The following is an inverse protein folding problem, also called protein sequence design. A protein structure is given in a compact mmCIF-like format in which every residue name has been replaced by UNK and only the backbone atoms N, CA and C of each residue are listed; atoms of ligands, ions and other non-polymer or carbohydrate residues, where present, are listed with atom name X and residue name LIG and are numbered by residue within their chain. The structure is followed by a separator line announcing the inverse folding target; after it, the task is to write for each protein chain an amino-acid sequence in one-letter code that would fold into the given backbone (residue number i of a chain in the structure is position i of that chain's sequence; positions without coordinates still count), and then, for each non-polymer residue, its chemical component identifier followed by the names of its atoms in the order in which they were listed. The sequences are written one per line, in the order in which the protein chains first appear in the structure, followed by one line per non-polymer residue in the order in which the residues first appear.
data_IF_112577335392
#
_entry.id   IF_112577335392
#
_cell.length_a   1.000
_cell.length_b   1.000
_cell.length_c   1.000
_cell.angle_alpha   90.00
_cell.angle_beta   90.00
_cell.angle_gamma   90.00
#
_symmetry.space_group_name_H-M   'P 1'
#
loop_
_entity.id
_entity.type
_entity.pdbx_description
1 polymer ?
#
# COMPACT_ATOMS: atom_id res chain seq x y z
N UNK A 1 5.60 -18.50 89.07
CA UNK A 1 6.71 -18.61 88.03
C UNK A 1 6.82 -19.05 86.45
N UNK A 2 7.88 -17.67 86.22
CA UNK A 2 8.02 -18.05 84.63
C UNK A 2 7.29 -18.68 83.14
N UNK A 3 6.78 -18.01 82.42
CA UNK A 3 6.55 -17.56 80.81
C UNK A 3 6.78 -18.96 80.02
N UNK A 4 6.15 -19.86 79.23
CA UNK A 4 6.62 -20.15 78.01
C UNK A 4 5.67 -19.95 76.94
N UNK A 5 6.31 -18.97 75.93
CA UNK A 5 6.25 -18.52 74.71
C UNK A 5 6.32 -19.75 73.96
N UNK A 6 4.84 -19.29 73.34
CA UNK A 6 4.43 -20.63 72.06
C UNK A 6 4.21 -19.61 70.87
N UNK A 7 5.26 -19.34 70.03
CA UNK A 7 4.69 -18.70 68.61
C UNK A 7 4.10 -19.98 67.53
N UNK A 8 2.77 -19.00 67.47
CA UNK A 8 2.59 -19.90 66.30
C UNK A 8 1.57 -18.81 65.28
N UNK A 9 2.73 -18.74 63.92
CA UNK A 9 1.94 -18.11 62.88
C UNK A 9 0.72 -18.02 62.49
N UNK A 10 -0.53 -16.74 62.60
CA UNK A 10 -1.84 -16.97 61.90
C UNK A 10 -1.73 -16.39 60.72
N UNK A 11 -2.08 -17.00 59.54
CA UNK A 11 -1.87 -16.32 58.53
C UNK A 11 -3.31 -15.35 58.13
N UNK A 12 -3.30 -14.18 57.89
CA UNK A 12 -4.33 -13.04 57.39
C UNK A 12 -4.37 -13.22 55.59
N UNK A 13 -5.21 -14.33 55.55
CA UNK A 13 -5.90 -14.15 54.00
C UNK A 13 -6.61 -13.34 53.98
N UNK A 14 -5.96 -11.81 52.96
CA UNK A 14 -6.75 -10.86 52.60
C UNK A 14 -7.09 -11.23 50.84
N UNK A 15 -8.20 -11.58 51.02
CA UNK A 15 -8.85 -11.93 49.37
C UNK A 15 -9.35 -10.26 48.97
N UNK A 16 -8.03 -10.04 48.45
CA UNK A 16 -8.10 -9.26 47.70
C UNK A 16 -8.83 -9.37 45.80
N UNK A 17 -10.09 -9.08 46.33
CA UNK A 17 -11.17 -9.63 44.73
C UNK A 17 -10.47 -7.97 44.21
N UNK A 18 -8.99 -8.59 43.47
CA UNK A 18 -8.78 -7.48 42.23
C UNK A 18 -9.69 -8.26 40.48
N UNK A 19 -10.19 -6.55 40.41
CA UNK A 19 -10.82 -6.99 39.48
C UNK A 19 -9.87 -7.14 38.00
N UNK A 20 -9.51 -7.43 37.78
CA UNK A 20 -8.78 -8.08 36.30
C UNK A 20 -9.22 -7.28 35.33
N UNK A 21 -8.84 -6.22 35.22
CA UNK A 21 -9.65 -5.41 33.80
C UNK A 21 -8.64 -6.04 32.85
N UNK A 22 -9.18 -7.09 32.32
CA UNK A 22 -8.49 -7.70 30.99
C UNK A 22 -8.88 -6.67 30.03
N UNK A 23 -7.08 -6.19 30.01
CA UNK A 23 -6.67 -5.19 28.87
C UNK A 23 -7.05 -6.73 27.97
N UNK A 24 -8.00 -6.61 26.83
CA UNK A 24 -8.00 -6.61 25.33
C UNK A 24 -6.50 -6.62 24.96
N UNK A 25 -5.51 -7.64 24.56
CA UNK A 25 -4.84 -7.37 23.78
C UNK A 25 -5.18 -7.25 22.69
N UNK A 26 -5.52 -6.43 21.95
CA UNK A 26 -6.03 -6.24 20.30
C UNK A 26 -4.65 -6.89 19.72
N UNK A 27 -5.32 -8.35 19.19
CA UNK A 27 -4.32 -9.27 18.45
C UNK A 27 -4.30 -7.98 17.50
N UNK A 28 -2.65 -8.59 16.98
CA UNK A 28 -2.16 -8.14 15.76
C UNK A 28 -3.35 -8.30 15.06
N UNK A 29 -3.64 -7.24 13.99
CA UNK A 29 -4.68 -6.78 13.43
C UNK A 29 -5.04 -8.21 12.52
N UNK A 30 -5.73 -9.00 12.71
CA UNK A 30 -6.14 -9.75 11.84
C UNK A 30 -6.26 -9.74 10.23
N UNK A 31 -4.84 -9.65 9.45
CA UNK A 31 -5.03 -9.50 8.12
C UNK A 31 -4.60 -11.05 7.55
N UNK A 32 -5.84 -11.48 7.97
CA UNK A 32 -6.34 -12.40 7.30
C UNK A 32 -7.19 -12.90 6.14
N UNK A 33 -7.06 -11.89 4.97
CA UNK A 33 -8.41 -12.32 3.97
C UNK A 33 -8.86 -13.65 3.50
N UNK A 34 -9.76 -14.08 3.41
CA UNK A 34 -10.47 -15.42 3.06
C UNK A 34 -9.82 -15.60 1.37
N UNK A 35 -9.08 -14.59 0.75
CA UNK A 35 -8.59 -14.84 -0.21
C UNK A 35 -7.34 -15.28 -0.76
N UNK A 36 -6.68 -16.28 -1.53
CA UNK A 36 -5.52 -16.63 -1.58
C UNK A 36 -4.75 -16.03 -2.03
N UNK A 37 -2.90 -16.10 -1.11
CA UNK A 37 -2.20 -15.17 -1.22
C UNK A 37 -1.81 -14.53 -2.89
N UNK A 38 -2.08 -15.75 -3.73
CA UNK A 38 -1.82 -15.79 -5.22
C UNK A 38 -3.23 -14.63 -6.16
N UNK A 39 -4.45 -14.93 -5.15
CA UNK A 39 -5.76 -13.81 -6.06
C UNK A 39 -5.32 -12.56 -5.59
N UNK A 40 -4.74 -12.34 -3.94
CA UNK A 40 -4.44 -10.87 -3.70
C UNK A 40 -3.45 -10.15 -4.38
N UNK A 41 -2.27 -11.10 -4.75
CA UNK A 41 -1.04 -10.50 -5.67
C UNK A 41 -1.80 -10.29 -7.04
N UNK A 42 -2.98 -10.98 -8.00
CA UNK A 42 -3.43 -10.94 -9.12
C UNK A 42 -4.22 -9.80 -9.07
N UNK A 43 -4.84 -9.37 -7.76
CA UNK A 43 -6.01 -8.20 -7.74
C UNK A 43 -4.71 -6.93 -7.49
N UNK A 44 -4.05 -7.12 -6.84
CA UNK A 44 -3.16 -6.03 -6.37
C UNK A 44 -2.29 -5.27 -7.80
N UNK A 45 -1.79 -6.36 -8.39
CA UNK A 45 -0.97 -6.19 -10.16
C UNK A 45 -1.93 -5.32 -11.02
N UNK A 46 -3.58 -6.22 -11.11
CA UNK A 46 -4.19 -5.16 -12.23
C UNK A 46 -4.69 -3.82 -11.63
N UNK A 47 -4.64 -3.88 -10.48
CA UNK A 47 -5.77 -2.41 -9.66
C UNK A 47 -4.14 -1.38 -9.96
N UNK A 48 -2.77 -1.54 -9.54
CA UNK A 48 -1.72 -0.80 -9.77
C UNK A 48 -1.46 -0.95 -11.52
N UNK A 49 -1.72 -1.24 -12.37
CA UNK A 49 -1.56 -1.37 -13.66
C UNK A 49 -2.52 -0.54 -14.47
N UNK A 50 -4.01 -0.70 -13.87
CA UNK A 50 -5.25 0.16 -14.22
C UNK A 50 -4.74 1.83 -13.99
N UNK A 51 -3.84 1.50 -12.56
CA UNK A 51 -3.82 3.66 -12.04
C UNK A 51 -3.05 3.86 -12.98
N UNK A 52 -1.32 2.91 -13.24
CA UNK A 52 -0.48 3.08 -13.80
C UNK A 52 -1.27 3.36 -15.36
N UNK A 53 -1.74 3.06 -16.06
CA UNK A 53 -2.27 3.18 -17.68
C UNK A 53 -3.37 4.19 -17.68
N UNK A 54 -3.99 4.54 -16.41
CA UNK A 54 -4.52 6.25 -16.24
C UNK A 54 -3.52 6.98 -16.68
N UNK A 55 -2.53 7.28 -15.32
CA UNK A 55 -1.44 8.34 -15.42
C UNK A 55 -1.04 8.41 -16.66
N UNK A 56 -0.49 7.46 -17.61
CA UNK A 56 -0.03 7.54 -18.35
C UNK A 56 -0.79 8.11 -19.57
N UNK A 57 -2.30 7.98 -19.99
CA UNK A 57 -3.08 8.79 -20.75
C UNK A 57 -3.21 10.05 -20.24
N UNK A 58 -2.90 10.55 -18.90
CA UNK A 58 -2.67 11.81 -18.00
C UNK A 58 -1.72 12.47 -18.93
N UNK A 59 -0.51 12.03 -18.55
CA UNK A 59 0.48 12.79 -18.98
C UNK A 59 0.93 12.60 -20.96
N UNK A 60 0.39 11.96 -21.84
CA UNK A 60 0.41 11.75 -22.83
C UNK A 60 -0.82 13.04 -23.52
N UNK A 61 -1.81 13.05 -22.47
CA UNK A 61 -2.91 14.16 -22.78
C UNK A 61 -1.83 15.49 -22.53
N UNK A 62 -1.19 15.84 -21.35
CA UNK A 62 -0.58 17.12 -20.96
C UNK A 62 0.53 17.39 -22.11
N UNK A 63 1.54 15.86 -22.59
CA UNK A 63 2.53 15.86 -23.56
C UNK A 63 1.81 16.73 -24.81
N UNK A 64 0.40 16.79 -25.24
CA UNK A 64 -0.22 17.26 -26.28
C UNK A 64 -0.46 15.61 -27.48
N UNK A 65 0.31 14.35 -26.95
CA UNK A 65 -0.12 13.08 -27.86
C UNK A 65 -1.79 12.64 -27.82
N UNK A 66 -2.34 13.39 -27.31
CA UNK A 66 -4.07 13.10 -26.94
C UNK A 66 -4.86 14.44 -26.80
N UNK A 67 -6.00 14.67 -27.47
CA UNK A 67 -6.82 15.81 -27.62
C UNK A 67 -7.34 15.83 -25.97
N UNK A 68 -6.63 17.41 -25.40
CA UNK A 68 -7.33 17.10 -23.85
C UNK A 68 -8.89 17.60 -23.87
N UNK A 69 -9.27 17.26 -22.75
CA UNK A 69 -10.96 16.55 -22.30
C UNK A 69 -11.06 16.93 -21.16
N UNK A 70 -11.72 18.08 -20.66
CA UNK A 70 -11.88 18.18 -19.25
C UNK A 70 -12.23 17.25 -18.42
N UNK A 71 -13.42 16.72 -19.47
CA UNK A 71 -14.32 15.34 -18.62
C UNK A 71 -13.29 14.18 -18.33
N UNK A 72 -12.54 13.82 -19.50
CA UNK A 72 -11.93 12.64 -19.31
C UNK A 72 -10.83 12.38 -18.39
N UNK A 73 -10.20 13.61 -18.65
CA UNK A 73 -9.01 14.08 -17.28
C UNK A 73 -9.48 13.90 -16.04
N UNK A 74 -10.64 14.77 -15.76
CA UNK A 74 -10.80 14.89 -14.67
C UNK A 74 -11.88 13.40 -14.23
N UNK A 75 -12.51 12.52 -15.09
CA UNK A 75 -12.85 10.91 -14.87
C UNK A 75 -11.37 10.03 -14.61
N UNK A 76 -10.77 10.28 -15.15
CA UNK A 76 -9.20 9.37 -14.91
C UNK A 76 -8.69 9.55 -13.54
N UNK A 77 -8.82 11.00 -13.06
CA UNK A 77 -7.95 11.32 -11.78
C UNK A 77 -8.88 10.96 -10.69
N UNK A 78 -10.52 11.01 -10.58
CA UNK A 78 -11.60 10.51 -10.10
C UNK A 78 -10.95 8.88 -9.60
N UNK A 79 -11.21 8.20 -10.93
CA UNK A 79 -10.82 7.06 -11.02
C UNK A 79 -9.39 6.20 -10.22
N UNK A 80 -8.23 7.15 -10.38
CA UNK A 80 -7.20 6.78 -10.43
C UNK A 80 -7.48 6.96 -8.46
N UNK A 81 -8.17 8.46 -8.10
CA UNK A 81 -8.01 8.17 -6.18
C UNK A 81 -9.22 7.27 -5.58
N UNK A 82 -10.11 6.95 -6.18
CA UNK A 82 -10.71 5.85 -5.72
C UNK A 82 -10.19 4.67 -6.04
N UNK A 83 -9.17 4.39 -7.02
CA UNK A 83 -8.81 2.90 -6.94
C UNK A 83 -7.21 3.28 -5.83
N UNK A 84 -7.01 4.20 -5.28
CA UNK A 84 -6.04 4.42 -4.68
C UNK A 84 -6.29 4.05 -3.13
N UNK A 85 -7.44 4.80 -2.86
CA UNK A 85 -8.37 4.69 -1.55
C UNK A 85 -8.43 3.43 -1.09
N UNK A 86 -8.92 2.46 -2.31
CA UNK A 86 -9.30 0.77 -2.34
C UNK A 86 -7.66 -0.22 -2.20
N UNK A 87 -6.67 0.67 -2.81
CA UNK A 87 -5.41 -0.34 -2.96
C UNK A 87 -4.51 -0.93 -1.59
N UNK A 88 -4.80 -0.04 -0.74
CA UNK A 88 -4.15 -0.51 0.72
C UNK A 88 -4.93 -1.81 0.88
N UNK A 89 -5.99 -2.19 1.00
CA UNK A 89 -7.08 -3.04 1.40
C UNK A 89 -6.54 -4.48 0.35
N UNK A 90 -6.12 -4.29 -0.18
CA UNK A 90 -5.69 -5.51 -1.13
C UNK A 90 -4.09 -6.44 -0.38
N UNK A 91 -3.55 -5.51 0.52
CA UNK A 91 -2.46 -5.71 1.52
C UNK A 91 -3.02 -6.70 2.78
N UNK A 92 -4.27 -7.17 3.16
CA UNK A 92 -4.73 -7.40 4.51
C UNK A 92 -4.38 -9.16 4.27
N UNK A 93 -3.32 -9.68 3.22
CA UNK A 93 -3.09 -11.35 3.14
C UNK A 93 -1.28 -11.25 3.98
N UNK A 94 -0.99 -12.39 4.03
CA UNK A 94 0.06 -12.84 4.29
C UNK A 94 1.61 -11.82 3.39
N UNK A 95 2.48 -11.77 3.17
CA UNK A 95 3.09 -11.40 2.33
C UNK A 95 3.57 -12.56 0.96
N UNK A 96 3.08 -12.03 0.22
CA UNK A 96 3.46 -13.17 -1.20
C UNK A 96 5.21 -12.89 -1.68
N UNK A 97 6.09 -13.86 -1.75
CA UNK A 97 7.48 -13.61 -2.14
C UNK A 97 7.50 -13.63 -3.29
N UNK A 98 8.22 -12.89 -3.52
CA UNK A 98 9.33 -12.87 -4.92
C UNK A 98 10.11 -14.30 -5.26
N UNK A 99 10.04 -14.98 -6.30
CA UNK A 99 11.27 -15.81 -6.36
C UNK A 99 11.12 -15.57 -8.22
N UNK A 100 12.77 -15.59 -8.54
CA UNK A 100 13.14 -15.12 -9.57
C UNK A 100 12.22 -16.61 -11.02
N UNK A 101 12.03 -17.77 -9.86
CA UNK A 101 11.33 -18.50 -10.80
C UNK A 101 9.88 -18.46 -10.78
N UNK A 102 9.19 -17.52 -10.04
CA UNK A 102 7.83 -17.05 -9.91
C UNK A 102 8.08 -16.08 -11.53
N UNK A 103 8.74 -15.26 -11.33
CA UNK A 103 9.09 -14.32 -12.32
C UNK A 103 9.09 -14.67 -13.38
N UNK A 104 9.93 -15.92 -13.46
CA UNK A 104 10.38 -16.37 -15.06
C UNK A 104 9.14 -17.23 -15.97
N UNK A 105 7.91 -17.98 -15.13
CA UNK A 105 7.30 -18.81 -15.08
C UNK A 105 6.16 -18.32 -15.28
N UNK A 106 5.53 -17.20 -14.35
CA UNK A 106 4.07 -16.50 -14.19
C UNK A 106 4.38 -15.17 -13.54
N UNK A 107 4.82 -14.25 -14.40
CA UNK A 107 4.91 -12.82 -14.13
C UNK A 107 3.96 -12.36 -13.45
N UNK A 108 2.37 -12.56 -13.82
CA UNK A 108 1.22 -12.04 -13.84
C UNK A 108 1.12 -12.20 -11.98
N UNK A 109 1.94 -13.34 -11.35
CA UNK A 109 1.51 -13.63 -9.94
C UNK A 109 3.21 -13.32 -9.30
N UNK A 110 3.79 -12.73 -9.72
CA UNK A 110 5.33 -12.41 -9.31
C UNK A 110 5.15 -11.01 -8.61
N UNK A 111 5.16 -11.08 -7.39
CA UNK A 111 4.92 -10.05 -6.31
C UNK A 111 6.39 -9.31 -6.30
N UNK A 112 6.08 -8.47 -6.88
CA UNK A 112 7.31 -6.75 -6.64
C UNK A 112 6.88 -6.32 -4.87
N UNK A 113 6.55 -6.83 -4.58
CA UNK A 113 5.74 -6.24 -2.85
C UNK A 113 6.66 -6.22 -1.61
N UNK A 114 7.58 -5.45 -1.00
CA UNK A 114 8.54 -5.51 -0.28
C UNK A 114 7.80 -5.83 1.28
N UNK A 115 8.36 -6.80 1.75
CA UNK A 115 8.28 -7.17 3.37
C UNK A 115 7.99 -6.22 4.37
N UNK A 116 8.74 -4.90 4.23
CA UNK A 116 8.35 -3.56 4.52
C UNK A 116 6.71 -3.21 4.64
N UNK A 117 5.87 -3.35 3.89
CA UNK A 117 4.16 -2.87 3.28
C UNK A 117 3.74 -3.40 5.26
N UNK A 118 3.92 -4.80 5.01
CA UNK A 118 3.59 -5.55 6.40
C UNK A 118 4.13 -4.66 7.82
N UNK A 119 5.17 -4.58 7.81
CA UNK A 119 5.94 -3.79 9.01
C UNK A 119 5.58 -2.64 9.01
N UNK A 120 5.59 -1.96 8.36
CA UNK A 120 5.47 -0.34 8.18
C UNK A 120 3.70 0.05 7.57
N UNK A 121 2.95 -0.24 8.23
CA UNK A 121 0.95 -0.87 7.19
C UNK A 121 1.11 0.85 7.55
N UNK A 122 1.27 1.80 8.84
CA UNK A 122 0.73 3.07 8.52
C UNK A 122 1.29 3.60 7.77
N UNK A 123 2.96 3.75 7.63
CA UNK A 123 3.24 4.32 6.57
C UNK A 123 2.85 4.44 5.23
N UNK A 124 2.37 2.97 4.92
CA UNK A 124 2.28 2.67 3.32
C UNK A 124 0.73 2.93 3.28
N UNK A 125 -0.25 2.91 4.03
CA UNK A 125 -1.76 3.52 4.45
C UNK A 125 -1.72 4.90 4.02
N UNK A 126 -0.54 6.29 4.89
CA UNK A 126 -0.69 7.06 4.11
C UNK A 126 -0.15 7.54 2.96
N UNK A 127 0.56 7.37 2.64
CA UNK A 127 1.29 7.48 1.36
C UNK A 127 0.28 7.19 0.04
N UNK A 128 -0.91 6.30 -0.16
CA UNK A 128 -1.56 5.91 -0.33
C UNK A 128 -2.68 6.93 -0.31
N UNK A 129 -2.97 6.81 1.00
CA UNK A 129 -4.27 7.78 0.73
C UNK A 129 -3.90 8.98 0.57
N UNK A 130 -2.23 9.87 0.66
CA UNK A 130 -2.23 11.07 0.30
C UNK A 130 -2.09 11.53 -1.51
N UNK A 131 -1.72 10.22 -1.97
CA UNK A 131 -1.96 9.72 -3.59
C UNK A 131 -3.36 10.21 -3.78
N UNK A 132 -4.07 9.32 -3.54
CA UNK A 132 -5.68 9.34 -3.67
C UNK A 132 -6.00 10.69 -3.60
N UNK A 133 -5.70 11.40 -2.14
CA UNK A 133 -6.35 13.15 -1.97
C UNK A 133 -5.78 13.67 -2.87
N UNK A 134 -4.66 13.97 -3.61
CA UNK A 134 -4.06 14.71 -5.12
C UNK A 134 -4.78 14.33 -5.74
N UNK A 135 -4.89 13.28 -6.22
CA UNK A 135 -5.83 13.00 -7.75
C UNK A 135 -6.91 13.25 -7.63
N UNK A 136 -8.09 13.20 -6.40
CA UNK A 136 -9.29 13.94 -6.27
C UNK A 136 -9.49 15.51 -5.72
N UNK A 137 -8.30 15.72 -5.42
CA UNK A 137 -8.14 17.44 -5.87
C UNK A 137 -8.32 17.54 -7.23
N UNK A 138 -6.98 16.98 -8.30
CA UNK A 138 -6.99 17.31 -9.01
C UNK A 138 -8.26 17.18 -10.08
N UNK A 139 -9.34 15.73 -9.98
CA UNK A 139 -10.40 15.73 -10.12
C UNK A 139 -10.83 17.08 -10.12
N UNK A 140 -11.15 17.55 -9.39
CA UNK A 140 -11.97 18.47 -8.67
C UNK A 140 -11.90 20.14 -8.87
N UNK A 141 -10.83 20.29 -9.80
CA UNK A 141 -9.95 21.24 -10.29
C UNK A 141 -10.69 21.71 -11.85
N UNK A 142 -11.02 22.72 -12.72
CA UNK A 142 -11.33 22.66 -13.90
C UNK A 142 -10.41 23.94 -14.54
N UNK A 143 -9.25 24.33 -13.36
CA UNK A 143 -7.96 24.46 -13.99
C UNK A 143 -6.65 23.97 -14.45
N UNK A 144 -6.59 23.72 -15.70
CA UNK A 144 -5.78 22.83 -16.32
C UNK A 144 -4.81 23.07 -16.00
N UNK A 145 -3.85 24.33 -15.78
CA UNK A 145 -2.46 24.28 -15.67
C UNK A 145 -2.63 23.49 -13.72
N UNK A 146 -3.25 24.07 -12.87
CA UNK A 146 -3.64 23.69 -11.86
C UNK A 146 -3.64 21.44 -11.73
N UNK A 147 -4.16 20.96 -12.58
CA UNK A 147 -4.62 19.82 -12.95
C UNK A 147 -3.00 19.53 -13.32
N UNK A 148 -2.47 19.73 -14.01
CA UNK A 148 -1.47 19.59 -14.75
C UNK A 148 -0.37 19.88 -13.09
N UNK A 149 -0.16 20.24 -12.69
CA UNK A 149 0.94 20.14 -11.69
C UNK A 149 0.67 19.24 -10.17
N UNK A 150 -1.16 19.13 -10.16
CA UNK A 150 -1.37 18.08 -9.48
C UNK A 150 -0.66 16.73 -9.26
N UNK A 151 -0.77 16.53 -11.28
CA UNK A 151 -0.78 15.19 -11.59
C UNK A 151 0.71 15.14 -11.69
N UNK A 152 1.82 16.10 -11.91
CA UNK A 152 3.35 16.11 -11.47
C UNK A 152 3.62 15.88 -10.04
N UNK A 153 2.59 16.07 -9.21
CA UNK A 153 2.83 16.15 -7.49
C UNK A 153 2.33 14.62 -7.48
N UNK A 154 1.09 14.25 -7.97
CA UNK A 154 0.72 12.29 -8.15
C UNK A 154 1.70 11.39 -8.71
N UNK A 155 2.43 11.81 -9.55
CA UNK A 155 3.86 11.13 -10.05
C UNK A 155 4.62 10.67 -9.17
N UNK A 156 5.63 12.09 -8.27
CA UNK A 156 5.87 12.18 -7.51
C UNK A 156 6.00 11.00 -6.08
N UNK A 157 4.80 11.32 -5.69
CA UNK A 157 4.13 10.47 -4.82
C UNK A 157 3.90 9.01 -5.06
N UNK A 158 3.97 8.66 -6.38
CA UNK A 158 3.82 7.20 -6.90
C UNK A 158 4.86 6.65 -6.57
N UNK A 159 5.94 7.24 -7.46
CA UNK A 159 7.48 7.04 -7.63
C UNK A 159 7.98 7.10 -5.82
N UNK A 160 7.63 7.84 -4.77
CA UNK A 160 8.14 7.78 -3.32
C UNK A 160 7.78 6.65 -2.92
N UNK A 161 6.19 5.98 -3.06
CA UNK A 161 5.88 4.90 -2.22
C UNK A 161 6.48 3.72 -3.18
N UNK A 162 6.97 3.72 -4.81
CA UNK A 162 7.66 2.55 -5.21
C UNK A 162 8.38 2.55 -4.90
N UNK A 163 9.90 3.32 -4.57
CA UNK A 163 11.08 3.47 -3.96
C UNK A 163 10.84 3.27 -2.56
N UNK A 164 9.89 3.12 -1.47
CA UNK A 164 9.75 2.69 -0.19
C UNK A 164 9.31 1.26 -0.15
N UNK A 165 8.29 1.12 -0.82
CA UNK A 165 7.66 -0.32 -0.88
C UNK A 165 7.82 -1.74 -2.01
N UNK A 166 8.06 -0.93 -3.20
CA UNK A 166 7.93 -2.02 -4.30
C UNK A 166 9.70 -2.19 -4.33
N UNK A 167 9.71 -3.49 -4.94
CA UNK A 167 11.29 -3.85 -5.18
C UNK A 167 11.82 -3.11 -6.34
N UNK A 168 12.49 -3.31 -6.82
CA UNK A 168 13.36 -2.31 -7.66
C UNK A 168 13.23 -3.74 -9.00
N UNK A 169 12.90 -3.19 -10.46
CA UNK A 169 12.32 -3.63 -11.55
C UNK A 169 13.38 -3.62 -12.43
N UNK A 170 14.21 -4.82 -12.90
CA UNK A 170 15.17 -4.14 -13.50
C UNK A 170 15.15 -3.43 -14.43
N UNK A 171 16.05 -2.41 -14.70
CA UNK A 171 15.66 -1.49 -15.82
C UNK A 171 16.01 -2.09 -16.88
N UNK A 172 14.38 -1.83 -17.96
CA UNK A 172 14.59 -2.11 -19.54
C UNK A 172 15.52 -1.78 -20.30
N UNK A 173 16.46 -2.50 -20.67
CA UNK A 173 17.44 -1.67 -21.69
C UNK A 173 16.48 -1.96 -23.39
N UNK A 174 16.39 -0.76 -23.56
CA UNK A 174 16.21 -0.90 -24.78
C UNK A 174 16.44 -0.97 -26.25
N UNK A 175 18.23 -0.55 -25.49
CA UNK A 175 19.39 -0.85 -26.63
C UNK A 175 19.23 -2.65 -26.65
N UNK A 176 19.12 -3.77 -25.43
CA UNK A 176 19.05 -4.89 -25.87
C UNK A 176 17.82 -4.72 -26.23
N UNK A 177 16.68 -4.47 -26.30
CA UNK A 177 15.39 -4.71 -26.55
C UNK A 177 14.87 -4.80 -28.42
N UNK A 178 15.55 -3.34 -28.72
CA UNK A 178 15.14 -3.02 -29.57
C UNK A 178 16.01 -2.64 -30.70
N UNK A 179 17.47 -3.33 -30.66
CA UNK A 179 19.19 -3.07 -31.08
C UNK A 179 19.11 -1.56 -31.28
N UNK A 180 20.11 -1.01 -31.58
CA UNK A 180 21.11 0.26 -30.90
C UNK A 180 19.90 0.94 -32.35
N UNK A 181 19.15 2.09 -32.06
CA UNK A 181 18.86 3.37 -32.48
C UNK A 181 19.79 3.70 -34.28
N UNK A 182 19.33 3.15 -35.34
CA UNK A 182 20.10 3.30 -36.33
C UNK A 182 20.18 4.90 -36.74
N UNK A 183 21.29 5.30 -36.95
CA UNK A 183 21.41 6.57 -36.53
C UNK A 183 21.01 7.08 -38.02
#
# INVERSE_FOLDING_TARGET
MKLNLAIVCGAVLALAIGSAVSQATVSKLQMTALTSPEDAVSARRLLMTTIGNNNDILHDTFDGYFEYSDREVRGRLDAISTMLLTFPHLYRGEPDVWTPEIEATDPARASHSLPLIWEDWDGFYAMATAAAETAFEASMTTDREKQRILIEDLEVQCESCHATYRRELPSVDFDELIGPANP
#
